data_IF_742192849335
#
_entry.id   IF_742192849335
#
_cell.length_a   1.000
_cell.length_b   1.000
_cell.length_c   1.000
_cell.angle_alpha   90.00
_cell.angle_beta   90.00
_cell.angle_gamma   90.00
#
_symmetry.space_group_name_H-M   'P 1'
#
loop_
_entity.id
_entity.type
_entity.pdbx_description
1 polymer ?
#
# COMPACT_ATOMS: atom_id res chain seq x y z
N UNK A 1 -21.19 2.94 -0.38
CA UNK A 1 -20.56 4.10 -0.44
C UNK A 1 -19.65 3.33 -1.12
N UNK A 2 -19.06 3.39 -2.83
CA UNK A 2 -18.13 3.09 -3.38
C UNK A 2 -16.82 3.87 -2.76
N UNK A 3 -16.07 2.70 -1.84
CA UNK A 3 -14.59 3.40 -1.31
C UNK A 3 -13.68 3.46 -2.48
N UNK A 4 -13.54 4.73 -3.10
CA UNK A 4 -12.45 5.03 -4.20
C UNK A 4 -11.44 4.83 -3.59
N UNK A 5 -11.10 5.13 -2.72
CA UNK A 5 -9.58 4.96 -2.33
C UNK A 5 -9.67 3.66 -1.55
N UNK A 6 -10.29 2.76 -1.23
CA UNK A 6 -10.00 1.58 -0.78
C UNK A 6 -9.80 0.48 -2.18
N UNK A 7 -10.85 0.93 -3.22
CA UNK A 7 -10.35 0.33 -4.62
C UNK A 7 -9.07 0.51 -5.54
N UNK A 8 -8.60 2.17 -5.29
CA UNK A 8 -7.46 1.95 -5.80
C UNK A 8 -6.32 1.75 -4.84
N UNK A 9 -6.32 1.62 -3.41
CA UNK A 9 -5.20 1.01 -3.04
C UNK A 9 -5.08 -0.29 -3.02
N UNK A 10 -6.17 -1.00 -3.31
CA UNK A 10 -6.30 -2.42 -3.52
C UNK A 10 -5.84 -2.74 -4.78
N UNK A 11 -6.32 -1.96 -5.90
CA UNK A 11 -5.73 -2.53 -7.30
C UNK A 11 -4.38 -1.73 -7.37
N UNK A 12 -2.96 -1.02 -6.80
CA UNK A 12 -2.07 -0.76 -6.69
C UNK A 12 -0.85 -1.95 -6.04
N UNK A 13 -1.84 -2.41 -4.73
CA UNK A 13 -1.35 -3.55 -4.73
C UNK A 13 -0.94 -5.06 -5.01
N UNK A 14 -2.49 -4.94 -5.48
CA UNK A 14 -2.13 -6.60 -6.31
C UNK A 14 -1.50 -6.48 -7.61
N UNK A 15 -1.71 -5.28 -8.05
CA UNK A 15 -0.87 -4.78 -9.69
C UNK A 15 0.57 -4.92 -9.35
N UNK A 16 0.84 -3.99 -8.23
CA UNK A 16 2.29 -4.41 -7.75
C UNK A 16 3.01 -5.75 -7.13
N UNK A 17 2.06 -6.65 -6.85
CA UNK A 17 2.26 -7.68 -6.30
C UNK A 17 2.14 -8.96 -7.62
N UNK A 18 1.43 -8.61 -8.75
CA UNK A 18 1.27 -9.94 -9.83
C UNK A 18 2.32 -9.16 -10.64
N UNK A 19 2.57 -7.77 -10.77
CA UNK A 19 3.85 -7.67 -11.22
C UNK A 19 4.99 -8.40 -11.03
N UNK A 20 5.46 -8.28 -9.81
CA UNK A 20 6.40 -9.46 -9.52
C UNK A 20 6.40 -10.56 -9.22
N UNK A 21 5.18 -10.87 -9.43
CA UNK A 21 5.22 -12.42 -10.05
C UNK A 21 4.96 -13.13 -11.20
N UNK A 22 4.46 -12.08 -12.31
CA UNK A 22 5.31 -12.43 -13.66
C UNK A 22 6.14 -11.96 -13.62
N UNK A 23 7.44 -11.16 -13.09
CA UNK A 23 8.26 -11.09 -13.40
C UNK A 23 9.17 -12.13 -13.04
N UNK A 24 8.89 -13.23 -11.92
CA UNK A 24 9.44 -14.15 -11.62
C UNK A 24 9.53 -15.51 -12.26
N UNK A 25 7.53 -15.33 -13.04
CA UNK A 25 7.49 -16.63 -13.36
C UNK A 25 8.49 -16.35 -15.09
N UNK A 26 8.39 -14.96 -15.38
CA UNK A 26 8.96 -14.88 -16.75
C UNK A 26 10.43 -15.03 -16.83
N UNK A 27 11.80 -14.54 -16.15
CA UNK A 27 12.62 -14.38 -15.85
C UNK A 27 13.33 -14.83 -14.92
N UNK A 28 12.78 -15.77 -14.34
CA UNK A 28 13.46 -16.42 -12.47
C UNK A 28 13.56 -15.70 -11.46
N UNK A 29 13.53 -13.95 -11.50
CA UNK A 29 13.86 -13.30 -10.67
C UNK A 29 12.67 -11.92 -10.57
N UNK A 30 12.68 -11.46 -9.83
CA UNK A 30 12.11 -9.84 -10.02
C UNK A 30 13.18 -8.92 -10.87
N UNK A 31 13.14 -8.24 -12.23
CA UNK A 31 13.34 -7.29 -12.66
C UNK A 31 13.92 -6.44 -12.00
N UNK A 32 14.99 -5.92 -11.13
CA UNK A 32 14.67 -4.40 -10.30
C UNK A 32 15.49 -3.26 -11.84
N UNK A 33 14.46 -2.81 -12.08
CA UNK A 33 14.82 -1.40 -13.34
C UNK A 33 15.45 -0.37 -12.59
N UNK A 34 14.79 0.15 -11.48
CA UNK A 34 15.43 1.12 -11.07
C UNK A 34 16.48 1.24 -10.28
N UNK A 35 17.58 1.49 -10.43
CA UNK A 35 19.05 1.58 -9.94
C UNK A 35 19.30 2.96 -9.69
N UNK A 36 18.82 3.52 -8.01
CA UNK A 36 19.54 5.18 -8.01
C UNK A 36 20.79 5.12 -7.10
N UNK A 37 21.79 5.43 -7.98
CA UNK A 37 22.76 5.77 -7.14
C UNK A 37 23.20 6.89 -6.55
N UNK A 38 22.14 7.16 -5.65
CA UNK A 38 22.05 8.68 -4.98
C UNK A 38 22.96 8.76 -3.95
N UNK A 39 23.83 7.85 -3.93
CA UNK A 39 24.73 8.02 -2.56
C UNK A 39 25.76 6.70 -2.71
N UNK A 40 27.42 7.10 -2.84
CA UNK A 40 28.66 6.99 -3.40
C UNK A 40 29.21 7.14 -1.55
N UNK A 41 29.12 6.46 -0.69
CA UNK A 41 30.07 6.83 0.11
C UNK A 41 30.66 5.55 1.17
N UNK A 42 31.16 5.97 1.66
CA UNK A 42 32.19 4.54 2.69
C UNK A 42 31.80 4.65 3.76
N UNK A 43 30.75 3.42 4.44
CA UNK A 43 30.13 3.16 5.54
C UNK A 43 30.85 1.75 5.92
N UNK A 44 31.55 2.21 7.46
CA UNK A 44 32.84 1.50 8.28
C UNK A 44 33.94 1.11 7.69
N UNK A 45 34.25 2.01 6.78
CA UNK A 45 34.82 1.24 5.57
C UNK A 45 35.17 0.56 4.57
N UNK A 46 34.06 0.48 4.35
CA UNK A 46 33.42 -0.48 2.90
C UNK A 46 32.51 0.71 2.20
N UNK A 47 33.20 0.51 0.93
CA UNK A 47 32.07 1.13 -0.14
C UNK A 47 30.28 0.35 -0.18
N UNK A 48 29.35 0.81 -0.33
CA UNK A 48 28.55 0.60 -0.08
C UNK A 48 27.24 1.46 -1.08
N UNK A 49 26.70 1.22 -1.86
CA UNK A 49 25.98 1.58 -2.31
C UNK A 49 24.18 1.60 -1.53
N UNK A 50 23.92 2.15 -0.55
CA UNK A 50 23.09 2.07 0.47
C UNK A 50 21.46 1.77 -0.21
N UNK A 51 21.49 2.52 -1.25
CA UNK A 51 19.93 2.47 -1.76
C UNK A 51 19.25 1.11 -2.04
N UNK A 52 17.97 1.19 -1.58
CA UNK A 52 17.80 -0.37 -2.35
C UNK A 52 17.30 -0.10 -3.86
N UNK A 53 17.50 -1.07 -5.00
CA UNK A 53 17.14 -1.40 -6.19
C UNK A 53 15.99 -1.43 -5.81
N UNK A 54 14.76 -1.09 -6.28
CA UNK A 54 13.52 -1.20 -6.47
C UNK A 54 12.65 -1.11 -7.48
N UNK A 55 11.84 -1.97 -7.90
CA UNK A 55 10.87 -2.34 -8.99
C UNK A 55 9.54 -1.04 -8.85
N UNK A 56 9.46 -0.75 -10.15
CA UNK A 56 7.79 -0.12 -10.33
C UNK A 56 6.88 -0.85 -9.52
N UNK A 57 7.01 -2.42 -9.72
CA UNK A 57 5.85 -3.23 -8.67
C UNK A 57 5.86 -3.02 -7.01
N UNK A 58 7.69 -2.45 -6.39
CA UNK A 58 7.25 -2.07 -5.03
C UNK A 58 6.72 -0.63 -4.81
N UNK A 59 7.10 0.44 -5.63
CA UNK A 59 6.25 1.28 -5.66
C UNK A 59 5.01 1.65 -5.52
N UNK A 60 4.33 0.63 -6.53
CA UNK A 60 3.02 0.41 -6.09
C UNK A 60 2.53 -0.22 -5.42
N UNK A 61 2.97 -0.61 -4.88
CA UNK A 61 2.69 -1.80 -3.11
C UNK A 61 2.41 -0.71 -2.42
N UNK A 62 3.64 0.12 -2.16
CA UNK A 62 4.38 1.14 -1.26
C UNK A 62 3.22 2.45 -1.09
N UNK A 63 2.84 3.27 -2.60
CA UNK A 63 1.90 3.74 -2.61
C UNK A 63 0.45 3.24 -2.69
N UNK A 64 0.04 1.82 -2.17
CA UNK A 64 -1.42 1.52 -2.54
C UNK A 64 -1.31 1.33 -0.41
N UNK A 65 -0.51 0.62 0.08
CA UNK A 65 -0.24 1.01 1.75
C UNK A 65 -0.43 2.02 1.82
N UNK A 66 0.30 3.19 1.72
CA UNK A 66 0.02 4.39 2.00
C UNK A 66 -0.94 4.75 1.81
N UNK A 67 -1.88 4.39 0.72
CA UNK A 67 -3.00 5.02 1.16
C UNK A 67 -3.94 4.22 1.32
N UNK A 68 -3.82 3.21 1.82
CA UNK A 68 -4.61 2.72 3.03
C UNK A 68 -4.40 3.31 4.28
N UNK A 69 -2.96 3.42 4.80
CA UNK A 69 -3.05 4.09 5.93
C UNK A 69 -3.40 5.59 6.18
N UNK A 70 -3.26 6.13 5.28
CA UNK A 70 -3.77 7.38 5.65
C UNK A 70 -4.91 7.93 5.81
N UNK A 71 -5.96 6.74 4.87
CA UNK A 71 -7.27 7.09 4.44
C UNK A 71 -7.99 6.15 5.71
N UNK A 72 -7.55 5.35 6.28
CA UNK A 72 -7.63 4.34 7.04
C UNK A 72 -9.23 4.72 7.54
N UNK A 73 -8.84 5.66 8.53
CA UNK A 73 -10.27 6.37 9.16
C UNK A 73 -11.75 6.21 8.15
N UNK A 74 -11.61 6.95 6.83
CA UNK A 74 -12.69 7.53 5.67
C UNK A 74 -13.16 6.06 5.38
N UNK A 75 -12.25 5.01 4.91
CA UNK A 75 -12.40 3.65 4.45
C UNK A 75 -13.31 2.58 5.75
N UNK A 76 -12.70 2.75 6.77
CA UNK A 76 -12.97 1.73 7.58
C UNK A 76 -13.92 2.43 9.05
N UNK A 77 -14.56 3.81 9.01
CA UNK A 77 -15.55 4.24 9.44
C UNK A 77 -16.70 4.00 9.34
N UNK A 78 -17.56 3.09 9.59
CA UNK A 78 -18.66 3.09 9.53
C UNK A 78 -19.24 3.69 11.08
N UNK A 79 -20.05 4.58 10.66
CA UNK A 79 -20.80 5.36 11.89
C UNK A 79 -21.62 3.88 12.88
N UNK A 80 -21.38 3.49 13.76
CA UNK A 80 -22.31 2.63 14.58
C UNK A 80 -23.34 3.45 14.89
N UNK A 81 -24.45 3.13 13.86
CA UNK A 81 -25.82 3.59 14.10
C UNK A 81 -26.93 2.74 14.84
N UNK A 82 -26.80 4.26 16.06
CA UNK A 82 -28.13 4.97 16.52
C UNK A 82 -29.21 3.57 16.86
N UNK A 83 -28.43 2.67 18.01
CA UNK A 83 -28.99 1.63 18.74
C UNK A 83 -29.54 2.43 19.61
N UNK A 84 -30.12 3.41 20.14
CA UNK A 84 -30.45 4.57 21.41
C UNK A 84 -32.16 5.04 21.19
N UNK A 85 -32.67 5.01 19.60
CA UNK A 85 -34.03 5.15 19.77
C UNK A 85 -35.15 4.66 19.81
N UNK A 86 -35.07 3.72 20.10
CA UNK A 86 -36.28 2.53 20.44
C UNK A 86 -36.61 2.16 21.48
N UNK A 87 -36.17 3.31 22.82
CA UNK A 87 -36.74 2.88 24.27
C UNK A 87 -37.23 4.44 24.98
N UNK A 88 -38.40 4.72 23.58
CA UNK A 88 -39.28 5.57 24.32
C UNK A 88 -40.12 5.05 24.48
N UNK A 89 -40.44 4.71 25.94
CA UNK A 89 -42.18 4.00 25.60
C UNK A 89 -42.71 4.99 25.38
N UNK A 90 -43.78 5.13 24.42
CA UNK A 90 -45.06 5.91 24.56
C UNK A 90 -46.28 5.22 24.86
N UNK A 91 -45.88 6.01 26.30
CA UNK A 91 -47.00 5.98 27.23
C UNK A 91 -47.71 7.30 28.02
N UNK A 92 -48.69 8.02 27.15
CA UNK A 92 -49.56 9.08 27.94
C UNK A 92 -49.58 9.00 29.35
#
# INVERSE_FOLDING_TARGET
RNNIFFTLAFSLILGGALGNLIDRIAYGQVIDFIHFDLYRGYIFGKYVALWPIFNVADMAISCGVCILLIFYHHIFEEHPEEHSRSEKPLNS
#
